data_IF_454726284669
#
_entry.id   IF_454726284669
#
_cell.length_a   1.000
_cell.length_b   1.000
_cell.length_c   1.000
_cell.angle_alpha   90.00
_cell.angle_beta   90.00
_cell.angle_gamma   90.00
#
_symmetry.space_group_name_H-M   'P 1'
#
loop_
_entity.id
_entity.type
_entity.pdbx_description
1 polymer ?
#
# COMPACT_ATOMS: atom_id res chain seq x y z
N UNK A 1 2.95 16.90 5.06
CA UNK A 1 2.20 15.82 3.76
C UNK A 1 2.71 14.92 4.02
N UNK A 2 1.96 14.03 3.02
CA UNK A 2 1.81 12.61 3.14
C UNK A 2 2.35 12.33 2.01
N UNK A 3 3.46 11.33 2.46
CA UNK A 3 4.91 10.53 1.48
C UNK A 3 4.54 9.50 1.83
N UNK A 4 5.30 8.06 0.75
CA UNK A 4 5.62 6.79 1.04
C UNK A 4 7.10 6.58 1.18
N UNK A 5 7.43 6.20 2.10
CA UNK A 5 8.63 5.47 2.41
C UNK A 5 8.88 4.18 1.91
N UNK A 6 9.75 4.54 0.50
CA UNK A 6 9.64 2.71 -0.12
C UNK A 6 10.69 2.23 0.33
N UNK A 7 10.62 0.52 0.45
CA UNK A 7 11.90 -0.51 0.87
C UNK A 7 12.23 -0.62 -0.84
N UNK A 8 13.68 -0.98 -0.66
CA UNK A 8 14.73 -0.82 -1.53
C UNK A 8 14.81 -2.17 -2.52
N UNK A 9 14.54 -3.54 -1.30
CA UNK A 9 15.11 -4.63 -1.31
C UNK A 9 13.84 -5.41 -1.48
N UNK A 10 12.72 -5.74 -2.35
CA UNK A 10 11.11 -6.04 -2.57
C UNK A 10 11.50 -7.14 -3.47
N UNK A 11 10.49 -8.15 -3.12
CA UNK A 11 10.23 -9.21 -3.98
C UNK A 11 9.63 -8.54 -5.22
N UNK A 12 8.47 -7.70 -5.38
CA UNK A 12 7.97 -7.15 -5.89
C UNK A 12 8.39 -5.54 -6.13
N UNK A 13 9.43 -5.91 -6.95
CA UNK A 13 9.76 -4.40 -7.76
C UNK A 13 8.76 -2.91 -8.23
N UNK A 14 8.31 -2.27 -7.67
CA UNK A 14 7.72 -1.22 -8.36
C UNK A 14 8.15 -0.31 -9.02
N UNK A 15 7.73 0.15 -10.13
CA UNK A 15 8.23 1.43 -11.34
C UNK A 15 8.17 2.24 -10.16
N UNK A 16 9.02 3.06 -10.87
CA UNK A 16 8.76 4.94 -10.57
C UNK A 16 7.78 5.36 -10.55
N UNK A 17 7.03 5.31 -12.16
CA UNK A 17 5.75 5.73 -12.34
C UNK A 17 4.20 4.85 -11.53
N UNK A 18 4.84 3.76 -11.13
CA UNK A 18 3.49 3.08 -10.18
C UNK A 18 3.66 3.71 -8.30
N UNK A 19 5.13 4.02 -8.10
CA UNK A 19 5.40 4.61 -7.07
C UNK A 19 4.61 6.22 -6.78
N UNK A 20 4.53 6.59 -7.92
CA UNK A 20 4.15 8.14 -8.17
C UNK A 20 2.66 8.24 -7.91
N UNK A 21 2.28 7.11 -8.56
CA UNK A 21 0.68 7.30 -8.57
C UNK A 21 -0.35 7.06 -7.65
N UNK A 22 0.85 5.78 -6.52
CA UNK A 22 0.47 5.58 -5.60
C UNK A 22 0.03 6.50 -4.54
N UNK A 23 1.37 7.60 -4.63
CA UNK A 23 1.66 8.61 -3.41
C UNK A 23 0.62 9.55 -4.21
N UNK A 24 0.37 10.24 -5.03
CA UNK A 24 -0.98 10.85 -5.24
C UNK A 24 -2.15 10.70 -4.83
N UNK A 25 -2.66 9.14 -4.92
CA UNK A 25 -3.54 8.37 -4.60
C UNK A 25 -3.56 8.85 -3.11
N UNK A 26 -2.71 8.63 -2.23
CA UNK A 26 -2.85 8.22 -0.55
C UNK A 26 -2.18 9.66 0.03
N UNK A 27 -1.65 10.79 -1.37
CA UNK A 27 -1.92 12.09 -0.41
C UNK A 27 -3.40 12.42 -1.00
N UNK A 28 -4.58 12.00 -1.79
CA UNK A 28 -5.75 11.92 -1.55
C UNK A 28 -6.90 11.67 -0.60
N UNK A 29 -6.29 10.60 -0.17
CA UNK A 29 -6.89 9.60 0.46
C UNK A 29 -6.97 9.85 1.69
N UNK A 30 -8.53 9.73 2.58
CA UNK A 30 -8.73 9.64 4.01
C UNK A 30 -7.83 8.76 5.13
N UNK A 31 -7.20 9.49 5.61
CA UNK A 31 -5.86 8.53 6.14
C UNK A 31 -6.55 8.32 7.65
N UNK A 32 -6.99 8.73 7.99
CA UNK A 32 -7.93 8.55 9.13
C UNK A 32 -8.91 7.43 9.29
N UNK A 33 -9.67 7.12 8.28
CA UNK A 33 -10.67 6.02 8.28
C UNK A 33 -9.66 5.00 8.02
N UNK A 34 -8.31 4.36 7.00
CA UNK A 34 -7.59 3.59 6.96
C UNK A 34 -6.30 3.66 8.47
N UNK A 35 -6.55 4.54 9.46
CA UNK A 35 -6.12 4.81 10.67
C UNK A 35 -6.72 4.20 11.80
N UNK A 36 -8.15 3.99 11.80
CA UNK A 36 -8.55 3.40 12.25
C UNK A 36 -9.71 1.84 11.87
N UNK A 37 -8.58 1.02 10.66
CA UNK A 37 -8.58 -0.06 11.01
C UNK A 37 -7.76 -1.05 11.89
N UNK A 38 -8.32 -2.27 11.64
CA UNK A 38 -7.61 -3.47 12.57
C UNK A 38 -6.31 -3.73 12.06
N UNK A 39 -5.47 -4.63 12.71
CA UNK A 39 -4.55 -5.18 12.75
C UNK A 39 -4.66 -6.02 11.05
N UNK A 40 -3.86 -5.88 10.13
CA UNK A 40 -4.09 -6.50 8.97
C UNK A 40 -4.45 -8.20 9.39
N UNK A 41 -2.90 -8.71 9.28
CA UNK A 41 -3.28 -9.74 10.30
C UNK A 41 -4.07 -10.58 11.33
N UNK A 42 -4.97 -9.64 11.66
CA UNK A 42 -6.17 -9.94 12.80
C UNK A 42 -7.04 -10.07 12.06
N UNK A 43 -7.53 -9.43 11.18
CA UNK A 43 -9.04 -9.00 10.78
C UNK A 43 -8.90 -9.07 8.89
N UNK A 44 -7.86 -8.63 8.38
CA UNK A 44 -7.85 -8.59 6.70
C UNK A 44 -8.14 -6.96 6.38
N UNK A 45 -8.20 -6.16 7.47
CA UNK A 45 -8.97 -4.67 7.09
C UNK A 45 -7.67 -4.04 5.96
N UNK A 46 -8.39 -3.72 4.78
CA UNK A 46 -7.67 -3.29 3.77
C UNK A 46 -8.35 -1.74 2.91
N UNK A 47 -7.73 -1.22 2.54
CA UNK A 47 -8.05 -0.44 0.93
C UNK A 47 -6.89 -0.75 0.30
N UNK A 48 -7.74 -1.42 -0.80
CA UNK A 48 -7.08 -1.28 -2.28
C UNK A 48 -7.38 0.01 -3.01
N UNK A 49 -5.66 0.48 -3.40
CA UNK A 49 -6.05 1.30 -5.05
C UNK A 49 -7.01 1.46 -5.70
N UNK A 50 -7.42 2.22 -6.11
CA UNK A 50 -7.48 2.16 -7.61
C UNK A 50 -6.44 2.31 -8.90
N UNK A 51 -5.26 2.40 -8.88
CA UNK A 51 -4.52 2.40 -9.40
C UNK A 51 -2.87 1.93 -9.30
N UNK A 52 -2.56 0.77 -9.47
CA UNK A 52 -2.75 0.00 -10.36
C UNK A 52 -3.57 -0.75 -10.79
N UNK A 53 -4.17 -0.95 -11.58
CA UNK A 53 -5.72 -2.06 -11.90
C UNK A 53 -5.46 -3.10 -11.51
N UNK A 54 -5.87 -3.46 -10.41
CA UNK A 54 -5.72 -4.78 -9.77
C UNK A 54 -6.21 -6.14 -10.41
N UNK A 55 -7.29 -6.01 -11.71
CA UNK A 55 -7.34 -6.64 -12.38
C UNK A 55 -6.35 -7.33 -13.70
N UNK A 56 -5.11 -6.10 -13.77
CA UNK A 56 -4.03 -6.26 -14.63
C UNK A 56 -3.21 -6.68 -13.85
N UNK A 57 -3.02 -8.10 -13.01
CA UNK A 57 -2.27 -8.65 -12.31
C UNK A 57 -1.50 -7.87 -11.15
N UNK A 58 -1.07 -6.64 -11.25
CA UNK A 58 -0.92 -5.81 -9.92
C UNK A 58 -1.61 -5.01 -9.31
N UNK A 59 -1.68 -4.97 -7.78
CA UNK A 59 -2.15 -3.96 -6.81
C UNK A 59 -1.43 -3.96 -5.67
N UNK A 60 -2.36 -2.82 -5.39
CA UNK A 60 -1.27 -2.32 -4.62
C UNK A 60 -2.73 -1.88 -3.40
N UNK A 61 -2.29 -1.54 -1.60
CA UNK A 61 -3.22 -1.52 -0.70
C UNK A 61 -2.58 -1.22 0.01
N UNK A 62 -3.02 -0.46 0.88
CA UNK A 62 -2.76 0.30 2.24
C UNK A 62 -3.50 -0.81 3.57
N UNK A 63 -2.77 -0.95 4.47
CA UNK A 63 -3.48 -1.79 5.40
C UNK A 63 -2.59 -0.88 6.78
N UNK A 64 -3.33 -1.43 7.77
CA UNK A 64 -2.55 -1.31 9.27
C UNK A 64 -1.70 -2.45 9.95
N UNK A 65 -0.30 -2.15 10.02
CA UNK A 65 0.00 -3.66 10.67
C UNK A 65 0.88 -2.57 11.71
N UNK A 66 1.68 -3.17 13.19
CA UNK A 66 2.19 -2.51 13.31
C UNK A 66 1.45 -1.66 14.58
N UNK A 67 0.40 -0.84 14.56
CA UNK A 67 -0.01 0.50 14.43
C UNK A 67 0.16 1.43 13.60
N UNK A 68 1.26 0.88 12.08
CA UNK A 68 1.55 1.61 11.53
C UNK A 68 0.48 1.92 10.05
N UNK A 69 0.84 2.73 9.24
CA UNK A 69 -0.40 2.77 7.65
C UNK A 69 1.17 1.87 6.84
N UNK A 70 1.09 0.91 6.55
CA UNK A 70 2.13 0.19 5.31
C UNK A 70 1.24 0.17 3.75
N UNK A 71 2.01 0.03 2.95
CA UNK A 71 1.81 0.08 1.52
C UNK A 71 2.18 -2.15 1.53
N UNK A 72 1.30 -2.36 0.83
CA UNK A 72 1.14 -3.76 0.47
C UNK A 72 1.51 -3.59 -0.87
N UNK A 73 2.25 -4.68 -1.55
CA UNK A 73 2.09 -4.90 -3.52
C UNK A 73 1.90 -6.18 -3.42
N UNK A 74 0.34 -6.58 -4.26
CA UNK A 74 0.63 -8.35 -4.19
C UNK A 74 0.42 -8.18 -6.21
N UNK A 75 1.01 -9.43 -6.18
CA UNK A 75 0.75 -9.74 -7.42
C UNK A 75 -0.33 -11.18 -7.56
N UNK A 76 -1.41 -11.09 -9.04
CA UNK A 76 -2.09 -12.24 -8.97
C UNK A 76 -1.10 -13.68 -10.06
N UNK A 77 -0.81 -14.35 -9.18
CA UNK A 77 -0.51 -15.67 -10.26
C UNK A 77 -1.31 -16.87 -10.42
N UNK A 78 -1.15 -17.33 -11.83
CA UNK A 78 -1.96 -18.24 -12.14
C UNK A 78 -2.30 -19.14 -12.07
N UNK A 79 -3.59 -19.26 -10.66
CA UNK A 79 -4.40 -20.29 -10.00
C UNK A 79 -5.09 -19.29 -8.98
N UNK A 80 -5.01 -18.04 -8.74
CA UNK A 80 -5.41 -17.75 -7.83
C UNK A 80 -4.45 -17.57 -6.22
N UNK A 81 -3.87 -17.82 -6.44
CA UNK A 81 -2.30 -17.65 -5.18
C UNK A 81 -1.98 -15.98 -5.62
N UNK A 82 -1.92 -15.56 -4.54
CA UNK A 82 -1.57 -14.13 -4.43
C UNK A 82 -0.22 -13.80 -3.80
N UNK A 83 0.99 -13.26 -4.23
CA UNK A 83 2.12 -12.93 -3.08
C UNK A 83 1.74 -11.54 -2.78
N UNK A 84 1.94 -11.23 -1.42
CA UNK A 84 2.02 -9.65 -1.25
C UNK A 84 3.56 -9.55 0.03
N UNK A 85 3.65 -8.06 -0.79
CA UNK A 85 4.89 -7.99 0.34
C UNK A 85 4.70 -6.58 0.70
N UNK A 86 5.45 -5.89 1.94
CA UNK A 86 5.19 -4.98 2.04
C UNK A 86 6.14 -3.82 1.54
N UNK A 87 6.08 -3.17 0.69
CA UNK A 87 6.74 -1.88 -0.04
C UNK A 87 7.48 -1.09 0.65
N UNK A 88 6.16 -0.23 1.05
CA UNK A 88 6.52 0.88 1.89
C UNK A 88 5.60 1.31 3.05
N UNK A 89 6.06 2.27 3.46
CA UNK A 89 5.50 3.24 5.12
C UNK A 89 4.75 4.62 4.75
N UNK A 90 3.37 4.43 5.28
CA UNK A 90 3.03 6.20 4.90
C UNK A 90 3.50 6.84 6.18
N UNK A 91 4.01 7.94 5.50
CA UNK A 91 4.40 8.56 6.52
C UNK A 91 3.91 9.85 6.25
N UNK A 92 3.54 11.02 7.27
CA UNK A 92 3.53 12.29 7.70
C UNK A 92 4.28 12.93 8.30
N UNK A 93 4.91 13.86 7.28
CA UNK A 93 5.77 14.90 7.22
C UNK A 93 4.94 16.51 7.99
N UNK A 94 5.11 16.40 9.54
CA UNK A 94 4.76 17.07 10.23
C UNK A 94 5.39 18.82 9.76
N UNK A 95 4.81 19.85 9.35
CA UNK A 95 5.55 20.89 9.61
C UNK A 95 5.97 21.60 10.66
N UNK A 96 7.16 21.31 11.10
CA UNK A 96 7.76 22.34 11.73
C UNK A 96 7.91 23.43 11.21
#
# INVERSE_FOLDING_TARGET
MVKVKWYRDIWIPLEEDIKRRVEEQIGKMDLEKVRGFREYEETGDEYILPEPNPYEGLFVKVVKHEGKLMVVAGQWEHGGYVEEYYVGEVVEESAE
#
